data_IF_069437719474
#
_entry.id   IF_069437719474
#
_cell.length_a   1.000
_cell.length_b   1.000
_cell.length_c   1.000
_cell.angle_alpha   90.00
_cell.angle_beta   90.00
_cell.angle_gamma   90.00
#
_symmetry.space_group_name_H-M   'P 1'
#
loop_
_entity.id
_entity.type
_entity.pdbx_description
1 polymer ?
#
# COMPACT_ATOMS: atom_id res chain seq x y z
N UNK A 1 10.56 15.39 -19.15
CA UNK A 1 11.44 14.86 -19.02
C UNK A 1 12.78 15.67 -18.91
N UNK A 2 12.98 16.62 -19.57
CA UNK A 2 13.78 17.41 -19.28
C UNK A 2 13.61 18.53 -18.43
N UNK A 3 12.32 19.31 -18.14
CA UNK A 3 11.96 19.80 -16.28
C UNK A 3 12.11 19.22 -15.31
N UNK A 4 11.97 17.61 -15.29
CA UNK A 4 11.81 16.89 -14.13
C UNK A 4 13.87 16.64 -13.76
N UNK A 5 13.99 16.58 -14.79
CA UNK A 5 15.80 16.48 -14.57
C UNK A 5 16.16 17.85 -14.13
N UNK A 6 16.32 18.55 -14.79
CA UNK A 6 16.96 20.28 -14.46
C UNK A 6 16.15 20.58 -12.28
N UNK A 7 15.13 19.99 -11.90
CA UNK A 7 13.98 19.94 -11.33
C UNK A 7 15.04 19.27 -9.99
N UNK A 8 15.10 17.94 -10.34
CA UNK A 8 15.75 17.31 -9.62
C UNK A 8 17.09 17.35 -9.25
N UNK A 9 18.36 17.93 -10.31
CA UNK A 9 19.46 18.47 -10.30
C UNK A 9 19.40 19.83 -9.67
N UNK A 10 18.35 20.63 -9.62
CA UNK A 10 18.68 21.93 -8.94
C UNK A 10 18.02 21.41 -7.22
N UNK A 11 17.50 20.56 -7.17
CA UNK A 11 17.24 20.07 -5.37
C UNK A 11 18.17 19.22 -4.80
N UNK A 12 19.22 18.56 -5.80
CA UNK A 12 20.39 17.92 -5.34
C UNK A 12 21.52 18.87 -4.97
N UNK A 13 22.01 20.03 -5.84
CA UNK A 13 22.27 20.83 -5.98
C UNK A 13 22.62 21.69 -4.62
N UNK A 14 20.94 22.25 -4.50
CA UNK A 14 20.69 22.99 -3.21
C UNK A 14 21.07 22.08 -2.01
N UNK A 15 20.71 20.84 -2.03
CA UNK A 15 21.22 20.04 -0.52
C UNK A 15 22.40 19.56 -0.55
N UNK A 16 23.37 19.75 -1.31
CA UNK A 16 24.52 19.35 -1.56
C UNK A 16 25.38 20.86 -1.40
N UNK A 17 25.08 21.94 -2.33
CA UNK A 17 26.19 23.04 -2.36
C UNK A 17 25.84 23.95 -1.36
N UNK A 18 24.40 24.15 -0.99
CA UNK A 18 23.52 25.35 -0.20
C UNK A 18 23.25 24.56 1.01
N UNK A 19 22.48 23.49 1.06
CA UNK A 19 21.84 23.21 2.57
C UNK A 19 22.67 22.67 3.49
N UNK A 20 23.70 21.90 3.15
CA UNK A 20 24.37 21.04 4.00
C UNK A 20 25.50 21.86 4.64
N UNK A 21 26.22 22.54 3.91
CA UNK A 21 27.47 23.46 4.04
C UNK A 21 26.95 24.51 4.44
N UNK A 22 25.51 24.78 4.60
CA UNK A 22 25.31 26.17 5.28
C UNK A 22 24.83 26.16 7.06
N UNK A 23 24.32 24.66 7.18
CA UNK A 23 23.88 23.75 8.31
C UNK A 23 25.52 23.78 9.10
N UNK A 24 26.62 23.09 8.27
CA UNK A 24 27.42 22.77 8.63
C UNK A 24 28.80 23.95 9.05
N UNK A 25 28.45 25.34 8.24
CA UNK A 25 29.55 26.45 8.60
C UNK A 25 28.36 27.50 9.62
N UNK A 26 26.94 27.34 9.61
CA UNK A 26 26.46 28.21 10.81
C UNK A 26 25.49 27.33 11.86
N UNK A 27 25.54 25.98 12.32
CA UNK A 27 25.24 25.18 13.26
C UNK A 27 23.58 25.69 12.78
N UNK A 28 23.23 25.71 13.81
CA UNK A 28 21.52 25.81 14.49
C UNK A 28 21.21 27.29 15.14
N UNK A 29 22.53 28.10 14.58
CA UNK A 29 22.37 29.32 15.14
C UNK A 29 21.70 30.32 14.16
N UNK A 30 21.34 29.99 12.89
CA UNK A 30 20.81 30.75 12.29
C UNK A 30 19.00 30.65 12.27
N UNK A 31 19.01 29.04 13.06
CA UNK A 31 17.69 29.24 13.24
C UNK A 31 16.58 29.89 14.47
N UNK A 32 17.32 30.35 15.38
CA UNK A 32 17.06 31.34 16.56
C UNK A 32 17.97 31.38 17.35
N UNK A 33 18.75 32.20 17.02
CA UNK A 33 20.28 32.51 17.82
C UNK A 33 19.39 33.10 18.67
N UNK A 34 20.75 33.07 19.99
CA UNK A 34 20.56 33.66 21.07
C UNK A 34 20.51 35.27 21.12
N UNK A 35 21.34 35.44 20.12
CA UNK A 35 21.35 37.18 19.96
C UNK A 35 21.51 37.45 18.24
N UNK A 36 20.84 38.08 17.79
CA UNK A 36 20.06 38.21 16.22
C UNK A 36 20.89 39.34 15.65
N UNK A 37 21.88 39.32 14.83
CA UNK A 37 22.63 40.33 13.80
C UNK A 37 22.06 40.17 12.84
N UNK A 38 22.54 41.45 12.34
CA UNK A 38 21.96 41.59 10.67
C UNK A 38 22.37 40.69 9.33
N UNK A 39 23.47 39.50 9.83
CA UNK A 39 23.86 38.94 8.89
C UNK A 39 23.05 37.48 9.36
N UNK A 40 23.14 37.42 10.35
CA UNK A 40 22.03 35.95 10.91
C UNK A 40 20.57 35.82 10.57
N UNK A 41 20.00 37.34 10.86
CA UNK A 41 18.87 37.66 10.55
C UNK A 41 19.00 36.84 8.73
N UNK A 42 19.46 37.91 7.99
CA UNK A 42 19.66 38.23 6.00
C UNK A 42 19.69 36.60 5.97
N UNK A 43 20.61 35.74 6.60
CA UNK A 43 21.09 34.14 6.05
C UNK A 43 19.47 33.65 6.64
N UNK A 44 19.36 33.41 7.17
CA UNK A 44 17.79 32.82 7.56
C UNK A 44 16.81 33.29 6.67
N UNK A 45 16.44 34.39 6.55
CA UNK A 45 15.47 34.65 5.56
C UNK A 45 15.25 34.23 4.63
N UNK A 46 16.83 34.60 3.66
CA UNK A 46 17.42 34.07 2.23
C UNK A 46 16.79 32.69 2.08
N UNK A 47 17.70 31.85 2.80
CA UNK A 47 17.66 30.35 3.06
C UNK A 47 16.13 29.95 3.19
N UNK A 48 15.20 30.54 4.23
CA UNK A 48 14.33 29.96 4.42
C UNK A 48 13.15 30.18 2.98
N UNK A 49 13.05 31.67 2.21
CA UNK A 49 12.55 31.86 0.98
C UNK A 49 13.30 31.07 0.03
N UNK A 50 14.43 31.00 -0.01
CA UNK A 50 14.85 29.91 -1.21
C UNK A 50 14.58 28.70 -0.70
N UNK A 51 14.47 27.20 0.09
CA UNK A 51 13.79 26.68 0.64
C UNK A 51 12.80 26.21 0.14
N UNK A 52 11.79 27.16 0.48
CA UNK A 52 10.51 27.45 -0.09
C UNK A 52 9.66 27.65 -1.42
N UNK A 53 10.67 27.91 -2.12
CA UNK A 53 10.81 28.03 -3.30
C UNK A 53 11.19 26.40 -4.58
N UNK A 54 12.43 26.48 -4.04
CA UNK A 54 12.95 24.96 -4.13
C UNK A 54 11.85 23.23 -3.77
N UNK A 55 11.67 23.72 -2.97
CA UNK A 55 10.74 22.88 -1.80
C UNK A 55 9.75 22.51 -2.84
N UNK A 56 8.53 23.35 -2.87
CA UNK A 56 7.58 23.69 -4.00
C UNK A 56 7.65 23.55 -5.40
N UNK A 57 8.68 23.46 -5.70
CA UNK A 57 8.66 23.32 -7.00
C UNK A 57 8.98 21.82 -6.89
N UNK A 58 10.21 21.50 -6.72
CA UNK A 58 10.72 20.01 -6.76
C UNK A 58 9.56 18.78 -6.38
N UNK A 59 9.11 19.23 -4.82
CA UNK A 59 7.84 18.26 -4.58
C UNK A 59 6.57 18.13 -5.51
N UNK A 60 5.78 18.90 -6.22
CA UNK A 60 5.06 18.83 -7.39
C UNK A 60 5.87 18.18 -8.25
N UNK A 61 7.02 18.26 -9.30
CA UNK A 61 7.29 17.90 -10.03
C UNK A 61 7.52 15.89 -9.46
N UNK A 62 7.91 15.54 -8.12
CA UNK A 62 8.53 14.23 -7.69
C UNK A 62 7.12 13.82 -7.74
N UNK A 63 5.67 14.67 -7.52
CA UNK A 63 4.65 13.79 -7.00
C UNK A 63 3.72 13.40 -8.23
N UNK A 64 4.02 14.23 -9.39
CA UNK A 64 3.64 13.93 -10.53
C UNK A 64 4.02 12.72 -11.23
N UNK A 65 5.77 12.90 -11.17
CA UNK A 65 6.59 11.28 -11.53
C UNK A 65 5.74 9.94 -10.94
N UNK A 66 5.43 10.05 -9.24
CA UNK A 66 4.80 8.97 -8.59
C UNK A 66 3.85 8.58 -9.06
N UNK A 67 2.98 9.51 -9.83
CA UNK A 67 1.20 9.19 -9.91
C UNK A 67 2.08 8.85 -11.58
N UNK A 68 2.79 9.07 -12.30
CA UNK A 68 3.07 8.41 -13.25
C UNK A 68 3.46 6.84 -13.34
N UNK A 69 4.28 7.00 -12.36
CA UNK A 69 4.78 5.50 -12.29
C UNK A 69 3.67 4.31 -11.56
N UNK A 70 3.31 5.04 -10.66
CA UNK A 70 2.08 4.14 -10.16
C UNK A 70 1.07 3.80 -11.23
N UNK A 71 0.75 5.05 -12.38
CA UNK A 71 -0.05 5.15 -13.60
C UNK A 71 0.15 3.99 -14.07
N UNK A 72 1.40 3.81 -14.72
CA UNK A 72 1.60 2.91 -15.88
C UNK A 72 2.60 1.64 -15.34
N UNK A 73 2.89 1.65 -13.91
CA UNK A 73 3.50 0.19 -13.54
C UNK A 73 2.93 -0.10 -12.04
N UNK A 74 2.51 0.57 -10.99
CA UNK A 74 1.92 0.03 -10.05
C UNK A 74 0.12 -0.30 -10.27
N UNK A 75 -0.43 0.25 -11.15
CA UNK A 75 -1.86 0.30 -11.21
C UNK A 75 -2.16 -0.97 -11.99
N UNK A 76 -1.40 -1.74 -13.16
CA UNK A 76 -1.16 -2.86 -13.88
C UNK A 76 -0.75 -3.86 -13.29
N UNK A 77 0.36 -3.48 -12.64
CA UNK A 77 0.87 -4.47 -11.56
C UNK A 77 -0.61 -5.07 -10.07
N UNK A 78 -1.46 -3.92 -10.12
CA UNK A 78 -2.38 -4.34 -8.70
C UNK A 78 -3.15 -4.90 -9.70
N UNK A 79 -3.75 -5.19 -10.87
CA UNK A 79 -4.97 -5.64 -11.66
C UNK A 79 -4.21 -6.57 -12.11
N UNK A 80 -2.83 -7.01 -12.79
CA UNK A 80 -2.86 -8.44 -13.50
C UNK A 80 -2.47 -9.41 -11.96
N UNK A 81 -1.83 -8.72 -10.53
CA UNK A 81 -1.93 -9.41 -9.46
C UNK A 81 -3.23 -9.67 -9.59
N UNK A 82 -4.22 -9.15 -8.97
CA UNK A 82 -5.51 -9.41 -8.76
C UNK A 82 -5.83 -10.36 -9.10
N UNK A 83 -6.11 -10.42 -10.70
CA UNK A 83 -6.66 -11.63 -11.86
C UNK A 83 -6.30 -12.65 -11.53
N UNK A 84 -4.51 -12.65 -11.68
CA UNK A 84 -3.63 -13.93 -11.19
C UNK A 84 -4.08 -14.74 -10.20
N UNK A 85 -4.78 -14.33 -9.32
CA UNK A 85 -4.81 -14.38 -7.95
C UNK A 85 -6.07 -15.22 -7.84
N UNK A 86 -7.49 -14.08 -8.84
CA UNK A 86 -8.62 -15.10 -8.38
C UNK A 86 -8.85 -15.97 -9.31
N UNK A 87 -7.77 -16.31 -10.72
CA UNK A 87 -8.14 -17.21 -11.10
C UNK A 87 -7.68 -18.44 -10.31
N UNK A 88 -7.25 -18.52 -9.39
CA UNK A 88 -6.73 -19.60 -8.23
C UNK A 88 -7.31 -20.00 -7.63
N UNK A 89 -8.19 -18.59 -6.71
CA UNK A 89 -9.45 -18.39 -5.58
C UNK A 89 -10.56 -19.56 -5.75
N UNK A 90 -10.94 -19.25 -7.23
CA UNK A 90 -12.09 -19.19 -7.66
C UNK A 90 -12.13 -20.54 -7.28
N UNK A 91 -11.12 -21.35 -8.23
CA UNK A 91 -11.57 -23.35 -7.66
C UNK A 91 -11.42 -23.59 -6.75
N UNK A 92 -11.04 -23.10 -5.50
CA UNK A 92 -10.92 -23.57 -4.23
C UNK A 92 -12.36 -22.95 -3.41
N UNK A 93 -12.51 -21.57 -3.58
CA UNK A 93 -13.95 -21.17 -3.18
C UNK A 93 -15.05 -22.16 -3.99
N UNK A 94 -14.74 -22.77 -4.98
CA UNK A 94 -16.10 -23.60 -5.66
C UNK A 94 -16.03 -25.01 -4.82
N UNK A 95 -15.25 -25.55 -4.45
CA UNK A 95 -14.70 -26.86 -3.77
C UNK A 95 -15.48 -26.49 -1.91
N UNK A 96 -15.01 -25.57 -1.47
CA UNK A 96 -15.24 -25.43 -0.49
C UNK A 96 -17.11 -24.92 -0.35
N UNK A 97 -17.58 -24.36 -0.89
CA UNK A 97 -19.46 -23.80 -1.40
C UNK A 97 -19.78 -25.71 -1.80
N UNK A 98 -19.37 -26.34 -2.57
CA UNK A 98 -19.98 -27.43 -2.76
C UNK A 98 -19.90 -28.68 -1.35
N UNK A 99 -18.53 -28.53 -0.65
CA UNK A 99 -18.63 -29.60 0.68
C UNK A 99 -19.65 -28.28 1.72
N UNK A 100 -19.97 -27.17 1.79
CA UNK A 100 -20.91 -27.14 3.02
C UNK A 100 -22.08 -27.11 2.26
N UNK A 101 -22.50 -27.07 1.20
CA UNK A 101 -23.85 -27.63 0.42
C UNK A 101 -24.08 -29.00 0.65
N UNK A 102 -23.21 -30.13 1.03
CA UNK A 102 -23.54 -31.35 1.41
C UNK A 102 -23.34 -31.71 2.53
N UNK A 103 -22.56 -30.91 3.37
CA UNK A 103 -22.74 -30.79 5.20
C UNK A 103 -24.03 -30.49 4.96
N UNK A 104 -24.59 -29.44 4.74
CA UNK A 104 -26.14 -28.55 5.07
C UNK A 104 -27.11 -29.86 4.55
N UNK A 105 -26.69 -30.82 3.51
CA UNK A 105 -27.75 -31.51 3.01
C UNK A 105 -27.58 -32.73 3.92
N UNK A 106 -26.71 -33.26 4.43
CA UNK A 106 -27.05 -34.18 5.79
C UNK A 106 -27.28 -33.95 6.79
N UNK A 107 -26.90 -32.36 6.94
CA UNK A 107 -27.66 -32.69 8.63
C UNK A 107 -29.28 -32.05 8.68
N UNK A 108 -29.44 -31.69 7.44
CA UNK A 108 -31.21 -31.49 7.25
C UNK A 108 -31.64 -32.88 7.01
N UNK A 109 -31.21 -33.70 6.03
CA UNK A 109 -32.05 -35.22 6.37
C UNK A 109 -31.61 -36.22 7.70
N UNK A 110 -30.88 -35.58 8.11
CA UNK A 110 -30.61 -36.83 9.23
C UNK A 110 -31.11 -35.95 10.53
N UNK A 111 -31.53 -34.51 10.77
CA UNK A 111 -32.40 -33.82 11.49
C UNK A 111 -34.15 -34.20 10.88
N UNK A 112 -34.49 -34.40 9.88
CA UNK A 112 -35.25 -35.52 9.20
C UNK A 112 -35.99 -36.32 9.79
N UNK A 113 -35.08 -37.81 9.37
CA UNK A 113 -34.92 -38.59 10.34
C UNK A 113 -34.93 -38.79 11.94
N UNK A 114 -34.67 -38.15 12.72
CA UNK A 114 -34.56 -37.65 13.84
C UNK A 114 -36.11 -37.24 14.14
N UNK A 115 -36.45 -36.24 13.81
CA UNK A 115 -37.76 -35.66 13.55
C UNK A 115 -39.17 -36.49 13.46
N UNK A 116 -39.10 -37.74 12.60
CA UNK A 116 -39.67 -38.28 12.18
C UNK A 116 -40.12 -39.57 12.96
N UNK A 117 -41.35 -39.26 13.90
CA UNK A 117 -42.10 -40.32 14.99
C UNK A 117 -42.12 -41.90 14.86
N UNK A 118 -42.25 -42.20 13.01
CA UNK A 118 -43.01 -43.52 12.57
C UNK A 118 -42.12 -44.86 12.25
N UNK A 119 -40.26 -44.24 12.75
CA UNK A 119 -39.47 -44.57 12.02
C UNK A 119 -38.82 -45.41 13.20
N UNK A 120 -39.23 -44.90 15.24
CA UNK A 120 -38.29 -45.34 16.01
C UNK A 120 -37.28 -46.57 16.25
N UNK A 121 -37.27 -47.61 15.58
CA UNK A 121 -36.75 -48.74 15.18
C UNK A 121 -35.86 -48.91 14.21
N UNK A 122 -35.91 -48.67 13.27
CA UNK A 122 -35.19 -48.25 12.17
C UNK A 122 -34.29 -47.01 12.29
N UNK A 123 -34.40 -46.11 12.76
CA UNK A 123 -33.67 -44.83 12.87
C UNK A 123 -32.59 -44.54 13.17
N UNK A 124 -31.71 -45.54 13.74
CA UNK A 124 -30.42 -45.85 13.77
C UNK A 124 -30.18 -46.35 12.17
N UNK A 125 -30.10 -47.27 11.62
CA UNK A 125 -30.39 -47.89 10.11
C UNK A 125 -30.13 -46.80 9.32
N UNK A 126 -31.40 -45.99 9.56
CA UNK A 126 -31.89 -44.85 8.16
C UNK A 126 -30.78 -43.65 8.57
N UNK A 127 -30.11 -43.10 9.55
CA UNK A 127 -29.36 -42.08 10.26
C UNK A 127 -27.83 -42.84 9.68
N UNK A 128 -27.46 -44.22 9.79
CA UNK A 128 -26.39 -44.68 9.46
C UNK A 128 -26.36 -44.89 8.29
N UNK A 129 -27.21 -44.82 7.55
CA UNK A 129 -27.86 -45.65 5.78
C UNK A 129 -27.25 -43.88 5.35
N UNK A 130 -28.03 -42.71 5.97
CA UNK A 130 -27.70 -41.05 5.26
C UNK A 130 -26.59 -40.53 5.88
N UNK A 131 -25.53 -40.99 6.64
CA UNK A 131 -24.13 -40.83 6.93
C UNK A 131 -23.28 -41.61 5.83
N UNK A 132 -23.42 -42.63 5.07
CA UNK A 132 -22.54 -43.62 4.91
C UNK A 132 -23.02 -43.08 3.20
N UNK A 133 -23.68 -42.47 2.65
CA UNK A 133 -24.36 -41.79 1.39
C UNK A 133 -23.52 -40.76 1.51
N UNK A 134 -23.69 -39.96 2.23
CA UNK A 134 -22.76 -38.18 2.43
C UNK A 134 -21.28 -38.65 2.21
N UNK A 135 -20.95 -39.33 3.15
CA UNK A 135 -19.67 -39.29 3.24
C UNK A 135 -19.15 -39.95 1.84
N UNK A 136 -19.55 -40.82 0.85
CA UNK A 136 -19.68 -40.74 -0.34
C UNK A 136 -19.58 -40.28 -1.08
N UNK A 137 -20.30 -39.03 -1.01
CA UNK A 137 -20.65 -38.09 -1.78
C UNK A 137 -19.46 -36.95 -1.55
N UNK A 138 -18.76 -36.93 -0.30
CA UNK A 138 -17.84 -36.03 -0.06
C UNK A 138 -16.38 -36.34 -0.41
N UNK A 139 -16.28 -37.84 -0.26
CA UNK A 139 -15.09 -38.40 -0.77
C UNK A 139 -14.92 -38.27 -1.86
N UNK A 140 -16.22 -38.17 -2.89
CA UNK A 140 -15.95 -38.20 -4.51
C UNK A 140 -15.78 -37.10 -4.91
N UNK A 141 -16.14 -35.91 -4.24
CA UNK A 141 -15.69 -34.83 -4.52
C UNK A 141 -14.29 -34.43 -4.10
N UNK A 142 -13.91 -35.10 -2.74
CA UNK A 142 -12.41 -34.97 -2.53
C UNK A 142 -11.62 -35.45 -3.53
N UNK A 143 -12.18 -36.61 -4.15
CA UNK A 143 -11.39 -37.70 -5.31
C UNK A 143 -11.28 -36.50 -6.48
N UNK A 144 -12.68 -35.92 -6.84
CA UNK A 144 -12.30 -35.02 -7.47
C UNK A 144 -11.33 -33.77 -8.12
N UNK A 145 -11.50 -33.26 -6.55
CA UNK A 145 -10.16 -32.48 -6.31
C UNK A 145 -9.30 -32.73 -6.81
N UNK A 146 -8.81 -33.57 -5.86
CA UNK A 146 -7.08 -33.85 -6.08
C UNK A 146 -7.16 -34.54 -7.54
N UNK A 147 -8.18 -35.15 -8.39
CA UNK A 147 -7.55 -35.09 -9.75
C UNK A 147 -7.81 -34.35 -10.53
N UNK A 148 -8.16 -32.92 -10.53
CA UNK A 148 -7.96 -31.83 -10.48
C UNK A 148 -6.57 -31.34 -10.50
N UNK A 149 -6.35 -31.69 -9.47
CA UNK A 149 -5.00 -30.69 -8.52
C UNK A 149 -3.83 -31.98 -9.47
N UNK A 150 -3.87 -32.92 -9.78
CA UNK A 150 -2.91 -34.07 -10.06
C UNK A 150 -3.04 -33.32 -11.52
N UNK A 151 -4.13 -33.12 -12.32
CA UNK A 151 -4.00 -32.35 -13.82
C UNK A 151 -3.10 -31.35 -13.81
N UNK A 152 -3.50 -30.60 -12.98
CA UNK A 152 -2.86 -29.22 -12.78
C UNK A 152 -1.59 -29.15 -12.77
N UNK A 153 -1.09 -30.17 -11.96
CA UNK A 153 0.62 -30.49 -11.78
C UNK A 153 0.83 -30.93 -13.06
N UNK A 154 0.43 -32.05 -13.83
CA UNK A 154 1.15 -32.16 -15.16
C UNK A 154 0.22 -31.72 -16.59
N UNK A 155 -0.68 -30.68 -16.20
CA UNK A 155 -0.98 -30.15 -17.78
C UNK A 155 0.19 -28.81 -17.97
N UNK A 156 0.49 -28.50 -18.46
CA UNK A 156 1.29 -27.10 -19.43
C UNK A 156 0.27 -25.81 -18.51
N UNK A 157 -0.70 -25.89 -18.88
CA UNK A 157 -1.83 -24.77 -18.43
C UNK A 157 -1.22 -25.19 -16.92
N UNK A 158 -1.65 -26.07 -16.17
CA UNK A 158 -1.65 -26.14 -14.79
C UNK A 158 -0.03 -25.31 -14.23
N UNK A 159 1.00 -25.96 -14.77
CA UNK A 159 2.47 -25.20 -14.40
C UNK A 159 2.38 -23.59 -15.20
N UNK A 160 1.34 -23.42 -16.14
CA UNK A 160 1.25 -22.09 -15.82
C UNK A 160 0.65 -21.12 -14.86
N UNK A 161 0.05 -21.58 -14.41
CA UNK A 161 -0.99 -21.07 -13.86
C UNK A 161 -0.44 -21.19 -12.25
N UNK A 162 0.67 -22.08 -11.63
CA UNK A 162 1.31 -22.04 -10.93
C UNK A 162 2.11 -21.03 -10.84
N UNK A 163 3.44 -20.78 -11.81
CA UNK A 163 4.13 -20.01 -11.57
C UNK A 163 3.51 -18.45 -11.85
N UNK A 164 2.25 -18.11 -12.77
CA UNK A 164 1.39 -17.00 -12.22
C UNK A 164 0.67 -16.44 -11.19
N UNK A 165 0.28 -18.22 -10.21
CA UNK A 165 0.35 -17.49 -9.32
C UNK A 165 0.87 -17.45 -8.07
N UNK A 166 2.31 -17.81 -8.21
CA UNK A 166 3.64 -17.57 -7.62
C UNK A 166 4.08 -15.82 -8.12
N UNK A 167 4.24 -15.14 -9.12
CA UNK A 167 4.08 -13.84 -10.03
C UNK A 167 3.51 -13.51 -9.20
N UNK A 168 2.02 -13.76 -8.67
CA UNK A 168 0.92 -12.40 -8.47
C UNK A 168 1.43 -11.79 -7.23
N UNK A 169 1.83 -12.82 -6.54
CA UNK A 169 2.45 -12.13 -5.16
C UNK A 169 3.74 -10.73 -5.07
N UNK A 170 4.62 -11.23 -6.02
CA UNK A 170 5.11 -10.02 -5.97
C UNK A 170 4.53 -9.02 -6.43
N UNK A 171 4.24 -8.94 -7.73
CA UNK A 171 3.59 -8.22 -8.32
C UNK A 171 2.43 -7.16 -7.52
N UNK A 172 1.52 -7.87 -6.81
CA UNK A 172 0.56 -7.01 -5.54
C UNK A 172 1.41 -6.52 -4.74
N UNK A 173 2.75 -6.94 -4.22
CA UNK A 173 3.01 -6.29 -3.21
C UNK A 173 3.77 -5.06 -3.84
N UNK A 174 4.29 -5.11 -4.56
CA UNK A 174 4.45 -3.84 -5.69
C UNK A 174 3.94 -2.37 -6.04
N UNK A 175 2.74 -3.50 -6.71
CA UNK A 175 1.72 -2.29 -6.75
C UNK A 175 1.09 -1.57 -5.32
N UNK A 176 0.95 -2.45 -4.46
CA UNK A 176 0.59 -1.75 -2.83
C UNK A 176 1.40 -0.92 -2.89
N UNK A 177 2.92 -1.04 -2.68
CA UNK A 177 3.81 -0.53 -2.36
C UNK A 177 3.86 1.10 -3.06
N UNK A 178 3.71 0.89 -4.37
CA UNK A 178 3.77 1.61 -5.14
C UNK A 178 2.78 3.05 -4.95
N UNK A 179 1.50 2.40 -4.79
CA UNK A 179 0.30 3.42 -4.43
C UNK A 179 0.80 4.13 -2.81
N UNK A 180 1.07 3.11 -2.16
CA UNK A 180 1.40 4.01 -0.41
C UNK A 180 2.35 4.80 -0.70
N UNK A 181 2.98 4.64 -1.45
CA UNK A 181 4.65 5.65 -2.29
C UNK A 181 3.82 7.10 -2.92
N UNK A 182 3.03 6.59 -3.55
CA UNK A 182 2.34 7.95 -4.19
C UNK A 182 1.64 8.77 -3.52
N UNK A 183 0.89 8.21 -2.05
CA UNK A 183 -0.29 8.62 -1.28
C UNK A 183 0.73 9.70 -0.42
N UNK A 184 2.07 9.01 0.01
CA UNK A 184 2.98 9.30 0.94
C UNK A 184 3.44 11.08 0.30
N UNK A 185 4.02 10.66 -1.08
CA UNK A 185 4.44 11.71 -2.04
C UNK A 185 3.78 13.06 -2.11
N UNK A 186 2.17 12.74 -2.11
CA UNK A 186 0.87 13.90 -2.52
C UNK A 186 0.72 14.51 -1.53
N UNK A 187 0.53 13.65 -0.28
CA UNK A 187 0.75 14.39 1.10
C UNK A 187 1.64 15.42 1.09
N UNK A 188 2.95 14.90 0.94
CA UNK A 188 4.06 15.91 0.84
C UNK A 188 4.08 16.49 0.14
N UNK A 189 3.17 17.24 -0.94
CA UNK A 189 3.53 17.82 -1.97
C UNK A 189 2.37 18.93 -1.47
N UNK A 190 1.31 18.46 -1.07
CA UNK A 190 0.09 19.17 -0.11
C UNK A 190 0.55 19.83 1.11
N UNK A 191 1.66 19.43 1.38
CA UNK A 191 2.15 19.84 3.06
C UNK A 191 2.66 20.75 2.69
N UNK A 192 3.94 20.76 1.63
CA UNK A 192 4.94 21.56 1.15
C UNK A 192 3.85 22.63 0.45
N UNK A 193 3.31 22.66 -0.10
CA UNK A 193 2.45 23.59 -0.96
C UNK A 193 1.58 24.77 0.14
N UNK A 194 0.78 24.00 1.33
CA UNK A 194 0.48 24.77 1.95
C UNK A 194 0.74 25.04 3.39
N UNK A 195 1.45 24.40 4.00
CA UNK A 195 1.66 24.74 5.30
C UNK A 195 3.62 25.39 5.56
N UNK A 196 4.57 24.64 4.57
CA UNK A 196 5.25 25.17 4.36
C UNK A 196 5.54 26.69 3.76
N UNK A 197 4.68 27.11 2.96
CA UNK A 197 4.55 28.74 3.14
C UNK A 197 3.99 29.39 4.56
N UNK A 198 3.16 29.07 4.95
CA UNK A 198 2.65 29.58 6.22
C UNK A 198 3.64 29.51 7.39
N UNK A 199 4.66 28.26 7.36
CA UNK A 199 5.45 28.19 8.08
C UNK A 199 6.79 29.29 8.11
N UNK A 200 7.33 29.60 6.76
CA UNK A 200 7.93 30.34 6.42
C UNK A 200 7.63 31.49 6.18
N UNK A 201 6.50 32.28 6.49
CA UNK A 201 5.90 33.27 6.83
C UNK A 201 6.29 33.69 8.32
N UNK A 202 5.13 32.59 9.34
CA UNK A 202 5.69 32.60 10.33
C UNK A 202 7.08 32.79 11.13
N UNK A 203 8.08 31.97 10.74
CA UNK A 203 9.28 32.21 10.65
C UNK A 203 10.00 33.59 10.71
N UNK A 204 9.94 33.89 9.45
CA UNK A 204 10.01 35.28 9.37
C UNK A 204 9.81 36.51 10.08
N UNK A 205 8.08 36.09 10.70
CA UNK A 205 7.82 37.09 11.08
C UNK A 205 8.49 37.08 12.62
N UNK A 206 8.47 35.41 13.01
CA UNK A 206 9.14 35.51 14.61
C UNK A 206 10.21 35.80 14.48
N UNK A 207 11.16 35.57 13.85
CA UNK A 207 12.85 36.40 13.38
C UNK A 207 12.53 37.30 13.14
N UNK A 208 11.74 38.55 12.27
CA UNK A 208 12.02 40.20 12.52
C UNK A 208 11.48 40.68 13.89
N UNK A 209 10.41 39.95 15.01
CA UNK A 209 10.37 40.08 16.17
C UNK A 209 11.18 40.24 16.72
N UNK A 210 11.98 38.83 16.69
CA UNK A 210 13.11 39.10 17.96
C UNK A 210 14.17 39.85 17.23
N UNK A 211 14.73 39.84 16.05
CA UNK A 211 15.45 41.04 15.71
C UNK A 211 15.42 42.56 16.07
N UNK A 212 13.69 42.85 16.23
CA UNK A 212 13.42 43.91 16.46
C UNK A 212 13.18 44.03 18.32
N UNK A 213 12.74 43.33 18.64
CA UNK A 213 12.59 43.26 20.38
C UNK A 213 13.74 42.78 20.93
N UNK A 214 14.60 41.84 20.66
CA UNK A 214 16.18 41.94 21.57
C UNK A 214 17.16 42.29 20.29
N UNK A 215 17.77 43.77 20.08
CA UNK A 215 18.63 44.69 19.59
C UNK A 215 19.64 44.42 20.63
N UNK A 216 20.90 43.85 19.87
CA UNK A 216 22.27 43.90 20.58
C UNK A 216 22.48 44.87 21.55
N UNK A 217 22.47 45.11 22.99
CA UNK A 217 23.47 45.71 24.10
C UNK A 217 24.36 45.01 23.38
N UNK A 218 25.28 46.28 24.09
CA UNK A 218 26.51 46.24 23.38
C UNK A 218 27.77 45.43 24.03
#
# INVERSE_FOLDING_TARGET
LIRVRTEICILESFLRETATPFIQEKGLGWVLPLHETSETYLAGVVFMVGANFILLGSTKVVAILSIYADLLLGLPARLLGKALSAADIKGERRYAEKMDELMQKQMQEVQGIMKNTAVASEREAAVQQANARYAQLMEGLRQDQEAREADRRTSPLGKVSSVAAAASVPLRAYGQASLALRQVLEIFDTFCSRYFVTFTVTYILVKTVHFVIVPDFP
#
